data_IF_595892630263
#
_entry.id   IF_595892630263
#
_cell.length_a   1.000
_cell.length_b   1.000
_cell.length_c   1.000
_cell.angle_alpha   90.00
_cell.angle_beta   90.00
_cell.angle_gamma   90.00
#
_symmetry.space_group_name_H-M   'P 1'
#
loop_
_entity.id
_entity.type
_entity.pdbx_description
1 polymer ?
#
# COMPACT_ATOMS: atom_id res chain seq x y z
N UNK A 1 72.17 12.76 -69.17
CA UNK A 1 73.15 12.10 -69.31
C UNK A 1 73.07 10.61 -68.35
N UNK A 2 72.22 9.79 -68.09
CA UNK A 2 72.45 8.81 -69.07
C UNK A 2 72.88 7.24 -68.27
N UNK A 3 72.44 5.92 -68.45
CA UNK A 3 72.87 4.80 -68.17
C UNK A 3 71.81 4.07 -67.19
N UNK A 4 70.91 3.37 -67.59
CA UNK A 4 70.73 2.20 -67.79
C UNK A 4 70.88 0.69 -67.00
N UNK A 5 70.52 -0.30 -67.17
CA UNK A 5 69.72 -1.94 -66.96
C UNK A 5 71.33 -2.69 -67.01
N UNK A 6 71.28 -3.54 -66.22
CA UNK A 6 69.99 -4.79 -66.98
C UNK A 6 69.13 -6.00 -66.65
N UNK A 7 68.50 -6.45 -67.31
CA UNK A 7 67.64 -7.50 -67.34
C UNK A 7 67.70 -8.84 -66.56
N UNK A 8 66.97 -9.67 -66.40
CA UNK A 8 65.60 -10.14 -66.29
C UNK A 8 66.07 -11.81 -66.12
N UNK A 9 65.12 -12.06 -65.28
CA UNK A 9 64.87 -13.81 -64.68
C UNK A 9 62.80 -14.16 -64.26
N UNK A 10 62.82 -15.14 -65.43
CA UNK A 10 61.33 -15.99 -64.84
C UNK A 10 61.68 -16.55 -63.96
N UNK A 11 60.30 -16.46 -62.68
CA UNK A 11 59.93 -17.13 -62.06
C UNK A 11 58.48 -17.83 -62.16
N UNK A 12 58.31 -19.09 -61.89
CA UNK A 12 57.05 -20.03 -62.42
C UNK A 12 55.92 -19.47 -61.36
N UNK A 13 55.06 -20.16 -61.79
CA UNK A 13 53.77 -19.51 -61.18
C UNK A 13 53.42 -20.54 -59.80
N UNK A 14 53.67 -20.04 -58.87
CA UNK A 14 53.16 -20.05 -57.32
C UNK A 14 51.42 -20.85 -56.99
N UNK A 15 51.06 -21.85 -56.84
CA UNK A 15 49.76 -22.55 -56.98
C UNK A 15 49.08 -21.65 -55.97
N UNK A 16 47.72 -21.02 -56.49
CA UNK A 16 46.47 -20.57 -55.02
C UNK A 16 46.11 -21.48 -54.92
N UNK A 17 46.23 -21.05 -52.86
CA UNK A 17 45.75 -22.39 -51.94
C UNK A 17 44.38 -22.38 -52.30
N UNK A 18 43.72 -23.68 -52.07
CA UNK A 18 42.00 -23.70 -52.08
C UNK A 18 41.87 -23.01 -51.12
N UNK A 19 40.70 -22.48 -51.08
CA UNK A 19 39.39 -21.61 -50.09
C UNK A 19 39.28 -23.07 -49.11
N UNK A 20 39.89 -22.67 -47.99
CA UNK A 20 39.30 -23.69 -46.46
C UNK A 20 38.36 -24.03 -46.44
N UNK A 21 37.84 -24.95 -46.50
CA UNK A 21 36.33 -25.74 -46.50
C UNK A 21 35.31 -25.28 -45.12
N UNK A 22 36.46 -24.82 -44.11
CA UNK A 22 36.35 -24.16 -43.04
C UNK A 22 35.34 -23.07 -43.09
N UNK A 23 35.62 -22.14 -43.81
CA UNK A 23 34.78 -20.86 -43.62
C UNK A 23 33.87 -20.37 -44.54
N UNK A 24 33.20 -21.75 -45.48
CA UNK A 24 32.03 -21.94 -45.90
C UNK A 24 30.82 -22.65 -44.77
N UNK A 25 31.69 -23.52 -44.05
CA UNK A 25 30.91 -24.57 -42.84
C UNK A 25 30.83 -23.74 -41.83
N UNK A 26 31.07 -23.02 -41.30
CA UNK A 26 30.53 -21.75 -40.46
C UNK A 26 29.24 -20.32 -40.97
N UNK A 27 29.81 -20.42 -41.88
CA UNK A 27 28.64 -19.23 -42.86
C UNK A 27 27.39 -19.82 -42.91
N UNK A 28 26.93 -20.49 -42.90
CA UNK A 28 26.18 -21.54 -42.83
C UNK A 28 25.65 -21.94 -41.58
N UNK A 29 25.99 -22.32 -40.29
CA UNK A 29 25.41 -22.77 -38.85
C UNK A 29 25.35 -21.38 -38.13
N UNK A 30 25.82 -19.68 -38.58
CA UNK A 30 25.25 -18.59 -37.97
C UNK A 30 23.94 -18.21 -38.24
N UNK A 31 23.61 -17.92 -39.78
CA UNK A 31 21.98 -17.75 -39.64
C UNK A 31 20.64 -18.96 -39.18
N UNK A 32 21.61 -20.04 -38.48
CA UNK A 32 20.79 -21.39 -38.56
C UNK A 32 20.64 -21.29 -36.81
N UNK A 33 22.25 -20.64 -35.80
CA UNK A 33 21.71 -20.04 -34.74
C UNK A 33 21.51 -18.69 -34.49
N UNK A 34 21.17 -17.83 -35.21
CA UNK A 34 20.57 -16.72 -34.89
C UNK A 34 19.05 -16.79 -34.97
N UNK A 35 18.55 -17.41 -36.12
CA UNK A 35 16.93 -18.06 -36.04
C UNK A 35 16.81 -19.08 -34.99
N UNK A 36 17.52 -19.21 -34.23
CA UNK A 36 17.53 -20.59 -33.09
C UNK A 36 16.76 -19.31 -31.72
N UNK A 37 18.11 -18.39 -31.67
CA UNK A 37 17.94 -17.25 -30.54
C UNK A 37 16.63 -16.52 -30.52
N UNK A 38 15.90 -16.28 -31.91
CA UNK A 38 14.86 -15.72 -32.27
C UNK A 38 14.19 -16.27 -32.03
N UNK A 39 13.61 -18.16 -32.39
CA UNK A 39 12.82 -19.17 -32.16
C UNK A 39 12.43 -18.63 -30.46
N UNK A 40 13.54 -19.12 -29.81
CA UNK A 40 13.30 -19.06 -28.05
C UNK A 40 12.95 -17.32 -27.57
N UNK A 41 13.36 -16.93 -28.06
CA UNK A 41 13.06 -15.40 -27.43
C UNK A 41 11.65 -15.30 -27.90
N UNK A 42 11.00 -15.57 -29.26
CA UNK A 42 9.38 -15.85 -29.36
C UNK A 42 8.70 -16.73 -28.37
N UNK A 43 9.29 -17.80 -28.37
CA UNK A 43 8.53 -18.65 -27.62
C UNK A 43 8.61 -18.03 -25.82
N UNK A 44 9.48 -17.50 -25.80
CA UNK A 44 9.53 -17.35 -24.08
C UNK A 44 8.68 -15.96 -24.11
N UNK A 45 8.28 -15.14 -24.61
CA UNK A 45 7.61 -14.07 -24.76
C UNK A 45 5.76 -14.69 -24.98
N UNK A 46 5.67 -15.97 -25.72
CA UNK A 46 4.84 -16.30 -26.00
C UNK A 46 4.22 -17.27 -24.42
N UNK A 47 5.14 -17.74 -23.87
CA UNK A 47 5.11 -18.24 -22.33
C UNK A 47 4.57 -17.29 -21.92
N UNK A 48 5.39 -16.10 -21.56
CA UNK A 48 4.86 -14.81 -20.72
C UNK A 48 3.15 -14.34 -21.05
N UNK A 49 2.81 -14.41 -21.89
CA UNK A 49 1.80 -13.88 -22.63
C UNK A 49 0.61 -14.90 -22.18
N UNK A 50 0.67 -16.07 -22.44
CA UNK A 50 -0.13 -17.40 -21.53
C UNK A 50 0.28 -17.47 -19.65
N UNK A 51 0.93 -16.96 -19.52
CA UNK A 51 0.99 -16.34 -17.65
C UNK A 51 2.18 -17.87 -17.41
N UNK A 52 2.89 -18.26 -18.48
CA UNK A 52 3.52 -19.36 -17.75
C UNK A 52 5.28 -19.17 -17.68
N UNK A 53 5.47 -18.35 -16.61
CA UNK A 53 6.49 -17.70 -16.18
C UNK A 53 7.76 -18.45 -16.29
N UNK A 54 7.55 -19.90 -15.65
CA UNK A 54 8.58 -20.92 -15.38
C UNK A 54 9.39 -21.38 -16.93
N UNK A 55 7.94 -21.78 -17.85
CA UNK A 55 8.54 -21.74 -18.89
C UNK A 55 9.08 -20.83 -19.81
N UNK A 56 9.09 -19.87 -19.47
CA UNK A 56 9.37 -18.22 -20.59
C UNK A 56 10.74 -18.03 -19.34
N UNK A 57 11.11 -18.26 -18.43
CA UNK A 57 12.36 -18.48 -18.22
C UNK A 57 12.97 -18.96 -18.48
N UNK A 58 12.98 -20.08 -18.70
CA UNK A 58 13.45 -21.45 -19.78
C UNK A 58 14.03 -21.38 -20.78
N UNK A 59 13.13 -20.84 -21.78
CA UNK A 59 13.16 -20.36 -22.97
C UNK A 59 14.42 -18.96 -23.11
N UNK A 60 14.18 -18.16 -22.28
CA UNK A 60 15.20 -16.96 -22.04
C UNK A 60 16.41 -17.45 -21.76
N UNK A 61 16.49 -18.35 -21.32
CA UNK A 61 17.94 -19.00 -20.12
C UNK A 61 18.41 -19.63 -21.68
N UNK A 62 17.89 -20.54 -22.51
CA UNK A 62 18.46 -21.58 -23.67
C UNK A 62 18.99 -20.21 -24.50
N UNK A 63 17.99 -19.33 -25.01
CA UNK A 63 18.22 -18.42 -25.73
C UNK A 63 19.50 -17.24 -25.52
N UNK A 64 19.84 -17.02 -24.24
CA UNK A 64 21.06 -16.50 -23.64
C UNK A 64 22.21 -17.19 -23.84
N UNK A 65 21.92 -18.45 -23.65
CA UNK A 65 23.11 -19.73 -23.84
C UNK A 65 23.59 -19.42 -24.96
N UNK A 66 22.74 -19.59 -26.11
CA UNK A 66 23.44 -19.58 -27.21
C UNK A 66 23.84 -18.30 -27.97
N UNK A 67 22.76 -17.57 -27.20
CA UNK A 67 23.98 -16.32 -28.00
C UNK A 67 25.25 -15.55 -27.34
N UNK A 68 25.60 -16.42 -25.79
CA UNK A 68 26.64 -16.26 -25.35
C UNK A 68 27.84 -17.23 -25.71
N UNK A 69 27.68 -18.35 -26.74
CA UNK A 69 28.34 -19.36 -27.25
C UNK A 69 29.14 -19.10 -28.44
N UNK A 70 28.44 -18.10 -29.15
CA UNK A 70 28.82 -17.76 -30.73
C UNK A 70 29.86 -17.11 -30.72
N UNK A 71 31.01 -17.49 -31.55
CA UNK A 71 32.43 -17.94 -31.92
C UNK A 71 32.99 -16.17 -32.22
N UNK A 72 32.27 -14.92 -32.34
CA UNK A 72 32.36 -14.03 -32.16
C UNK A 72 32.10 -12.93 -31.52
N UNK A 73 31.47 -12.76 -30.34
CA UNK A 73 30.78 -11.50 -29.40
C UNK A 73 31.17 -12.01 -28.25
N UNK A 74 32.17 -10.88 -27.84
CA UNK A 74 32.06 -9.79 -26.53
C UNK A 74 31.46 -8.93 -26.80
N UNK A 75 30.40 -8.72 -26.94
CA UNK A 75 28.99 -8.02 -26.63
C UNK A 75 28.38 -7.18 -28.08
N UNK A 76 27.33 -8.32 -28.23
CA UNK A 76 26.10 -7.84 -29.69
C UNK A 76 24.88 -7.30 -28.68
N UNK A 77 23.97 -6.53 -29.78
CA UNK A 77 22.72 -6.17 -29.83
C UNK A 77 21.84 -7.56 -29.55
N UNK A 78 22.24 -8.39 -29.79
CA UNK A 78 21.47 -10.04 -29.91
C UNK A 78 21.47 -10.41 -28.39
N UNK A 79 22.51 -10.58 -27.63
CA UNK A 79 23.14 -11.32 -26.38
C UNK A 79 22.86 -10.02 -25.11
N UNK A 80 22.64 -8.40 -25.44
CA UNK A 80 22.23 -7.70 -24.81
C UNK A 80 20.85 -7.93 -24.48
N UNK A 81 20.09 -8.12 -25.79
CA UNK A 81 18.75 -8.33 -25.75
C UNK A 81 18.10 -9.51 -24.74
N UNK A 82 19.09 -10.49 -24.89
CA UNK A 82 18.83 -11.92 -24.60
C UNK A 82 18.76 -11.73 -22.97
N UNK A 83 19.92 -11.16 -22.97
CA UNK A 83 20.32 -10.27 -21.31
C UNK A 83 18.99 -9.73 -20.68
N UNK A 84 18.55 -8.58 -21.43
CA UNK A 84 17.72 -8.11 -20.80
C UNK A 84 16.43 -8.74 -20.67
N UNK A 85 15.76 -9.80 -21.28
CA UNK A 85 14.59 -10.44 -21.43
C UNK A 85 14.47 -11.71 -20.16
N UNK A 86 16.12 -12.02 -20.03
CA UNK A 86 16.35 -13.31 -18.82
C UNK A 86 16.19 -12.32 -17.97
N UNK A 87 16.79 -11.31 -17.64
CA UNK A 87 16.94 -10.27 -16.70
C UNK A 87 15.65 -10.07 -16.46
N UNK A 88 14.79 -9.52 -16.93
CA UNK A 88 13.47 -9.01 -16.44
C UNK A 88 12.80 -10.42 -15.86
N UNK A 89 12.78 -11.75 -16.91
CA UNK A 89 12.13 -12.95 -16.30
C UNK A 89 12.43 -13.20 -14.99
N UNK A 90 14.02 -13.21 -14.33
CA UNK A 90 14.53 -13.57 -13.10
C UNK A 90 13.73 -12.45 -12.18
N UNK A 91 13.82 -11.18 -12.16
CA UNK A 91 12.93 -10.37 -11.38
C UNK A 91 11.29 -10.71 -11.42
N UNK A 92 10.77 -11.12 -12.25
CA UNK A 92 9.40 -11.41 -12.07
C UNK A 92 9.55 -13.00 -11.48
N UNK A 93 9.91 -13.71 -11.59
CA UNK A 93 9.86 -15.45 -11.14
C UNK A 93 10.44 -15.07 -9.49
N UNK A 94 11.11 -14.36 -8.99
CA UNK A 94 11.61 -13.57 -7.53
C UNK A 94 12.91 -14.22 -7.69
N UNK A 95 13.62 -13.92 -8.60
CA UNK A 95 15.49 -13.70 -8.25
C UNK A 95 15.87 -12.56 -8.50
N UNK A 96 15.44 -11.15 -7.99
CA UNK A 96 15.86 -9.82 -8.76
C UNK A 96 17.13 -9.84 -8.70
N UNK A 97 18.12 -10.42 -7.53
CA UNK A 97 19.73 -10.16 -7.89
C UNK A 97 20.02 -10.85 -9.27
N UNK A 98 19.83 -11.77 -9.61
CA UNK A 98 20.62 -12.33 -10.67
C UNK A 98 19.67 -11.42 -11.95
N UNK A 99 18.32 -10.95 -11.23
CA UNK A 99 18.18 -10.56 -12.93
C UNK A 99 18.45 -9.32 -12.99
N UNK A 100 18.78 -8.27 -11.60
CA UNK A 100 19.53 -7.33 -11.85
C UNK A 100 20.85 -7.02 -12.53
N UNK A 101 21.57 -8.47 -12.13
CA UNK A 101 22.84 -8.32 -12.84
C UNK A 101 22.79 -8.63 -14.42
N UNK A 102 21.56 -9.61 -14.99
CA UNK A 102 21.67 -9.85 -16.70
C UNK A 102 21.21 -8.20 -16.96
N UNK A 103 20.44 -7.31 -16.23
CA UNK A 103 19.70 -6.59 -16.83
C UNK A 103 20.76 -5.21 -16.59
N UNK A 104 21.44 -5.10 -15.90
CA UNK A 104 22.55 -4.22 -16.06
C UNK A 104 23.80 -4.88 -17.30
N UNK A 105 23.80 -5.73 -17.60
CA UNK A 105 24.75 -6.49 -18.63
C UNK A 105 24.11 -6.20 -20.49
N UNK A 106 22.41 -5.79 -20.22
CA UNK A 106 21.95 -5.15 -21.26
C UNK A 106 22.71 -3.62 -21.89
N UNK A 107 23.59 -2.85 -20.62
CA UNK A 107 23.95 -1.69 -20.47
C UNK A 107 22.61 -0.58 -21.14
N UNK A 108 21.73 -0.27 -19.89
CA UNK A 108 20.40 0.28 -19.91
C UNK A 108 21.11 1.76 -19.82
N UNK A 109 22.26 1.94 -19.79
CA UNK A 109 22.67 3.47 -19.48
C UNK A 109 23.61 3.87 -20.83
N UNK A 110 23.67 3.38 -21.88
CA UNK A 110 24.06 3.61 -22.97
C UNK A 110 22.99 4.54 -23.41
N UNK A 111 23.06 5.81 -23.66
CA UNK A 111 22.34 6.80 -24.46
C UNK A 111 21.73 6.22 -25.08
N UNK A 112 20.61 5.82 -25.50
CA UNK A 112 19.46 5.31 -26.35
C UNK A 112 17.95 6.35 -26.50
N UNK A 113 17.28 6.77 -27.43
CA UNK A 113 16.15 7.53 -27.42
C UNK A 113 15.21 6.41 -27.56
N UNK A 114 13.80 6.89 -27.19
CA UNK A 114 12.68 5.97 -27.54
C UNK A 114 12.42 5.17 -26.01
N UNK A 115 11.07 4.73 -26.52
CA UNK A 115 10.06 3.74 -25.43
C UNK A 115 11.30 2.74 -25.12
N UNK A 116 11.89 1.68 -25.53
CA UNK A 116 12.52 0.61 -25.52
C UNK A 116 13.62 0.99 -24.59
N UNK A 117 14.09 2.16 -24.25
CA UNK A 117 15.53 2.45 -23.89
C UNK A 117 14.58 3.01 -21.80
N UNK A 118 13.26 3.20 -22.46
CA UNK A 118 12.57 3.15 -21.32
C UNK A 118 12.14 2.03 -20.04
N UNK A 119 11.56 1.21 -21.32
CA UNK A 119 11.67 -0.04 -21.09
C UNK A 119 12.82 -1.23 -20.18
N UNK A 120 13.72 -0.59 -20.47
CA UNK A 120 15.22 -1.31 -19.87
C UNK A 120 15.41 -0.71 -18.89
N UNK A 121 15.27 0.46 -18.57
CA UNK A 121 15.44 1.84 -17.18
C UNK A 121 14.12 1.06 -16.22
N UNK A 122 13.22 1.13 -16.68
CA UNK A 122 11.83 0.66 -15.60
C UNK A 122 12.23 -0.96 -15.52
N UNK A 123 12.65 -1.66 -15.92
CA UNK A 123 13.23 -2.99 -15.76
C UNK A 123 14.27 -3.19 -14.57
N UNK A 124 15.24 -2.70 -14.54
CA UNK A 124 16.04 -2.49 -13.86
C UNK A 124 15.73 -1.60 -12.41
N UNK A 125 14.90 -0.38 -12.40
CA UNK A 125 13.78 -0.11 -11.34
C UNK A 125 13.51 -0.60 -10.76
N UNK A 126 12.55 -1.61 -11.50
CA UNK A 126 11.95 -2.52 -10.82
C UNK A 126 12.83 -3.59 -9.97
N UNK A 127 13.96 -4.59 -10.50
CA UNK A 127 15.20 -4.78 -9.98
C UNK A 127 15.16 -4.66 -8.69
N UNK A 128 15.60 -3.50 -8.25
CA UNK A 128 16.41 -2.32 -7.16
C UNK A 128 15.06 -2.22 -6.34
N UNK A 129 13.94 -2.12 -6.63
CA UNK A 129 12.84 -2.23 -5.83
C UNK A 129 12.58 -3.46 -4.77
N UNK A 130 12.66 -4.67 -5.91
CA UNK A 130 12.25 -5.99 -5.76
C UNK A 130 13.70 -6.35 -4.59
N UNK A 131 14.86 -5.98 -4.64
CA UNK A 131 16.02 -5.49 -3.88
C UNK A 131 15.81 -4.87 -2.27
N UNK A 132 14.70 -4.27 -2.40
CA UNK A 132 14.26 -3.10 -1.16
C UNK A 132 15.30 -1.66 -1.66
N UNK A 133 15.86 -1.74 -2.33
CA UNK A 133 17.18 -0.35 -3.37
C UNK A 133 15.78 0.39 -3.13
N UNK A 134 15.17 1.10 -2.39
CA UNK A 134 14.30 2.17 -2.83
C UNK A 134 14.81 3.63 -3.65
N UNK A 135 16.15 4.12 -2.70
CA UNK A 135 16.93 5.26 -3.64
C UNK A 135 17.33 4.80 -5.28
N UNK A 136 17.97 3.89 -5.44
CA UNK A 136 18.58 3.31 -6.61
C UNK A 136 17.25 3.14 -7.94
N UNK A 137 16.17 2.23 -7.31
CA UNK A 137 14.56 2.34 -7.67
C UNK A 137 14.54 3.81 -8.53
N UNK A 138 14.09 4.94 -7.52
CA UNK A 138 13.43 5.75 -7.59
C UNK A 138 14.49 6.53 -8.86
N UNK A 139 15.49 6.18 -8.93
CA UNK A 139 16.84 6.78 -9.88
C UNK A 139 16.63 6.39 -11.40
N UNK A 140 16.50 5.20 -11.48
CA UNK A 140 16.17 3.98 -12.34
C UNK A 140 14.50 4.44 -13.04
N UNK A 141 13.68 4.70 -12.13
CA UNK A 141 11.94 4.97 -12.70
C UNK A 141 12.27 6.57 -12.96
N UNK A 142 13.14 7.21 -12.58
CA UNK A 142 13.38 8.68 -13.18
C UNK A 142 13.71 8.93 -14.07
N UNK A 143 14.68 8.25 -14.83
CA UNK A 143 15.29 7.89 -15.84
C UNK A 143 14.41 7.50 -17.29
N UNK A 144 13.51 5.92 -16.83
CA UNK A 144 12.33 5.50 -17.43
C UNK A 144 11.51 6.73 -17.71
N UNK A 145 10.70 7.13 -16.71
CA UNK A 145 9.96 8.31 -16.92
C UNK A 145 10.69 9.34 -18.17
N UNK A 146 11.56 9.69 -18.21
CA UNK A 146 12.26 10.16 -19.03
C UNK A 146 11.88 10.29 -21.16
N UNK A 147 11.81 8.88 -21.00
CA UNK A 147 11.29 8.39 -22.31
C UNK A 147 9.92 7.82 -22.68
N UNK A 148 8.77 8.32 -21.45
CA UNK A 148 7.43 7.68 -21.60
C UNK A 148 6.47 8.91 -22.11
N UNK A 149 5.65 8.91 -23.18
CA UNK A 149 4.79 9.83 -23.50
C UNK A 149 4.23 9.73 -21.66
N UNK A 150 2.73 10.67 -21.54
CA UNK A 150 1.85 10.87 -20.12
C UNK A 150 0.52 9.81 -20.68
N UNK A 151 1.08 8.65 -21.02
CA UNK A 151 -0.22 7.69 -21.06
C UNK A 151 0.42 6.09 -20.75
N UNK A 152 -0.47 4.91 -20.99
CA UNK A 152 -0.15 4.09 -19.58
C UNK A 152 1.45 3.24 -18.78
N UNK A 153 1.88 3.54 -19.49
CA UNK A 153 3.52 3.36 -19.21
C UNK A 153 3.78 4.16 -18.06
N UNK A 154 3.62 5.32 -18.52
CA UNK A 154 4.12 6.70 -17.31
C UNK A 154 3.45 6.68 -16.30
N UNK A 155 2.00 6.32 -16.37
CA UNK A 155 0.81 5.79 -15.25
C UNK A 155 1.82 4.93 -14.44
N UNK A 156 2.38 3.90 -15.23
CA UNK A 156 2.52 2.34 -14.25
C UNK A 156 3.98 2.50 -13.40
N UNK A 157 4.63 3.52 -14.50
CA UNK A 157 6.21 4.29 -13.71
C UNK A 157 6.00 5.14 -12.26
N UNK A 158 5.02 5.62 -12.00
CA UNK A 158 4.13 6.72 -11.62
C UNK A 158 3.92 6.35 -9.79
N UNK A 159 3.05 5.08 -10.43
CA UNK A 159 2.38 4.02 -9.32
C UNK A 159 3.67 3.46 -8.50
N UNK A 160 4.72 3.29 -9.38
CA UNK A 160 5.74 2.54 -8.79
C UNK A 160 6.70 2.95 -8.01
N UNK A 161 6.80 4.62 -8.33
CA UNK A 161 7.58 5.49 -7.58
C UNK A 161 6.52 6.10 -6.52
N UNK A 162 5.39 5.80 -6.68
CA UNK A 162 4.60 6.25 -5.65
C UNK A 162 4.70 5.34 -4.45
N UNK A 163 4.70 3.86 -5.45
CA UNK A 163 5.23 2.95 -3.65
C UNK A 163 6.56 3.16 -2.74
N UNK A 164 7.20 3.33 -4.02
CA UNK A 164 8.81 3.37 -3.27
C UNK A 164 8.57 4.81 -2.38
N UNK A 165 8.40 6.35 -2.46
CA UNK A 165 8.10 6.87 -1.47
C UNK A 165 7.22 6.61 -0.08
N UNK A 166 5.92 5.74 -0.24
CA UNK A 166 5.12 5.41 0.69
C UNK A 166 6.22 4.78 1.58
N UNK A 167 6.89 3.51 0.93
CA UNK A 167 8.23 2.71 1.80
C UNK A 167 9.01 3.80 2.52
N UNK A 168 9.34 4.53 1.88
CA UNK A 168 10.82 5.48 2.81
C UNK A 168 9.80 6.50 4.00
N UNK A 169 8.46 6.27 3.61
CA UNK A 169 8.24 7.20 4.69
C UNK A 169 7.99 8.38 4.02
N UNK A 170 7.78 9.09 3.02
CA UNK A 170 7.62 10.24 2.33
C UNK A 170 6.40 10.41 1.65
N UNK A 171 5.24 10.41 2.31
CA UNK A 171 3.53 10.59 1.76
C UNK A 171 3.40 11.90 0.68
N UNK A 172 3.91 12.53 0.87
CA UNK A 172 3.78 14.02 -0.20
C UNK A 172 3.89 13.60 -1.67
N UNK A 173 5.40 13.23 -1.24
CA UNK A 173 5.76 12.66 -2.53
C UNK A 173 5.03 11.85 -3.69
N UNK A 174 4.32 10.79 -2.98
CA UNK A 174 4.05 9.62 -2.86
C UNK A 174 2.37 10.17 -3.19
N UNK A 175 1.81 11.02 -2.40
CA UNK A 175 0.29 11.41 -3.03
C UNK A 175 0.78 11.50 -4.59
N UNK A 176 1.80 13.23 -5.05
CA UNK A 176 1.99 14.06 -6.10
C UNK A 176 1.98 12.50 -7.21
N UNK A 177 3.04 11.56 -6.98
CA UNK A 177 3.24 10.66 -7.91
C UNK A 177 1.65 10.04 -8.45
N UNK A 178 0.86 9.21 -7.26
CA UNK A 178 -0.11 8.48 -7.55
C UNK A 178 -1.12 9.32 -8.09
N UNK A 179 -1.20 11.04 -8.14
CA UNK A 179 -2.07 12.03 -8.79
C UNK A 179 -1.44 11.93 -9.86
N UNK A 180 -0.41 12.46 -10.65
CA UNK A 180 0.23 11.87 -12.11
C UNK A 180 0.00 10.41 -12.36
N UNK A 181 0.18 9.50 -11.55
CA UNK A 181 -0.49 8.01 -12.07
C UNK A 181 -1.35 8.19 -12.67
N UNK A 182 -2.64 8.38 -12.16
CA UNK A 182 -4.10 8.80 -12.12
C UNK A 182 -4.50 9.34 -13.56
N UNK A 183 -3.61 10.56 -13.77
CA UNK A 183 -3.73 11.60 -14.86
C UNK A 183 -3.83 10.63 -16.12
N UNK A 184 -2.36 9.91 -15.67
CA UNK A 184 -1.71 8.97 -17.36
C UNK A 184 -2.78 8.05 -17.46
N UNK A 185 -3.29 6.81 -16.72
CA UNK A 185 -3.91 6.14 -16.63
C UNK A 185 -5.61 6.74 -17.00
N UNK A 186 -6.09 7.93 -16.78
CA UNK A 186 -7.44 8.13 -17.56
C UNK A 186 -7.13 8.63 -18.71
N UNK A 187 -5.91 9.36 -19.30
CA UNK A 187 -5.95 9.65 -20.46
C UNK A 187 -5.35 7.87 -21.08
N UNK A 188 -4.87 7.29 -20.71
CA UNK A 188 -5.26 5.87 -21.29
C UNK A 188 -6.37 5.35 -21.99
N UNK A 189 -7.09 5.71 -21.27
CA UNK A 189 -8.57 5.23 -21.40
C UNK A 189 -8.66 3.69 -20.40
N UNK A 190 -8.03 4.00 -19.27
CA UNK A 190 -8.20 2.97 -17.84
C UNK A 190 -8.89 3.48 -16.58
N UNK A 191 -9.73 4.28 -16.86
CA UNK A 191 -10.93 4.20 -15.51
C UNK A 191 -10.02 3.62 -13.87
N UNK A 192 -10.25 2.46 -14.08
CA UNK A 192 -10.02 1.69 -12.89
C UNK A 192 -9.00 1.68 -12.28
N UNK A 193 -7.86 1.67 -13.06
CA UNK A 193 -6.23 1.92 -12.49
C UNK A 193 -5.90 3.32 -12.24
N UNK A 194 -6.55 4.22 -12.75
CA UNK A 194 -6.72 5.83 -12.50
C UNK A 194 -7.16 6.03 -11.37
N UNK A 195 -8.63 5.14 -10.53
CA UNK A 195 -9.35 5.25 -9.32
C UNK A 195 -8.68 4.34 -8.68
N UNK A 196 -8.05 3.66 -9.11
CA UNK A 196 -7.21 2.96 -7.79
C UNK A 196 -6.33 4.45 -7.24
N UNK A 197 -5.34 4.82 -8.49
CA UNK A 197 -4.21 5.36 -8.12
C UNK A 197 -5.07 6.65 -7.49
N UNK A 198 -5.84 7.04 -7.57
CA UNK A 198 -6.21 7.93 -6.72
C UNK A 198 -6.66 7.86 -5.32
N UNK A 199 -7.82 6.53 -4.54
CA UNK A 199 -7.74 6.23 -3.69
C UNK A 199 -6.32 6.25 -2.75
N UNK A 200 -5.16 5.41 -3.57
CA UNK A 200 -4.11 5.41 -2.55
C UNK A 200 -3.42 6.57 -2.42
N UNK A 201 -4.17 7.81 -3.41
CA UNK A 201 -3.16 9.22 -3.11
C UNK A 201 -3.59 9.73 -2.08
N UNK A 202 -5.02 9.72 -1.83
CA UNK A 202 -5.80 10.19 -0.77
C UNK A 202 -5.59 9.67 0.49
N UNK A 203 -5.60 8.40 0.73
CA UNK A 203 -4.67 7.86 1.54
C UNK A 203 -3.21 8.34 2.07
N UNK A 204 -2.30 8.58 0.96
CA UNK A 204 -1.08 9.30 1.29
C UNK A 204 -1.18 11.15 1.80
N UNK A 205 -1.93 11.84 1.18
CA UNK A 205 -3.08 12.92 1.63
C UNK A 205 -3.19 13.03 3.16
N UNK A 206 -3.62 12.30 3.52
CA UNK A 206 -4.65 11.84 5.34
C UNK A 206 -3.09 11.36 5.53
N UNK A 207 -2.21 10.48 5.74
CA UNK A 207 -0.94 10.32 6.22
C UNK A 207 0.25 11.21 6.41
N UNK A 208 0.22 12.48 5.14
CA UNK A 208 1.20 13.56 5.62
C UNK A 208 0.31 14.71 6.40
N UNK A 209 -0.87 14.58 6.60
CA UNK A 209 -1.39 15.67 7.36
C UNK A 209 -1.14 17.01 6.98
N UNK A 210 -0.93 17.58 5.71
CA UNK A 210 -0.85 18.33 5.03
C UNK A 210 -2.00 19.08 4.33
N UNK A 211 -2.88 18.28 4.07
CA UNK A 211 -4.06 18.16 3.19
C UNK A 211 -5.42 18.61 4.15
N UNK A 212 -5.79 20.05 3.53
CA UNK A 212 -7.37 20.32 4.10
C UNK A 212 -8.40 19.43 3.98
N UNK A 213 -9.42 19.19 4.64
CA UNK A 213 -10.26 17.95 4.19
C UNK A 213 -10.88 18.24 2.65
N UNK A 214 -11.00 19.43 2.35
CA UNK A 214 -11.94 19.45 1.08
C UNK A 214 -11.45 19.04 -0.33
N UNK A 215 -9.65 19.47 -0.23
CA UNK A 215 -8.66 18.69 -1.16
C UNK A 215 -8.66 17.34 -1.03
N UNK A 216 -8.61 16.76 0.15
CA UNK A 216 -8.44 15.07 0.13
C UNK A 216 -9.83 14.56 -0.39
N UNK A 217 -11.32 15.07 0.14
CA UNK A 217 -12.32 15.00 -0.79
C UNK A 217 -12.40 14.98 -1.83
N UNK A 218 -12.25 15.61 -2.56
CA UNK A 218 -12.25 15.76 -3.93
C UNK A 218 -11.64 14.77 -5.17
N UNK A 219 -10.22 14.75 -4.14
CA UNK A 219 -9.29 13.41 -4.77
C UNK A 219 -9.98 12.06 -4.40
N UNK A 220 -11.25 11.40 -3.25
CA UNK A 220 -12.11 11.01 -3.18
C UNK A 220 -12.98 10.57 -4.17
N UNK A 221 -13.80 11.89 -4.41
CA UNK A 221 -14.72 11.61 -5.42
C UNK A 221 -14.37 11.60 -6.98
N UNK A 222 -13.32 12.28 -6.85
CA UNK A 222 -12.69 12.02 -8.19
C UNK A 222 -12.56 10.34 -8.51
N UNK A 223 -11.70 9.83 -7.68
CA UNK A 223 -11.62 8.26 -7.76
C UNK A 223 -12.75 7.70 -7.92
N UNK A 224 -14.01 8.14 -6.98
CA UNK A 224 -15.45 7.38 -7.05
C UNK A 224 -15.68 7.61 -7.91
N UNK A 225 -15.28 8.73 -9.13
CA UNK A 225 -16.30 9.04 -10.13
C UNK A 225 -15.39 7.86 -11.58
N UNK A 226 -14.18 7.89 -11.21
CA UNK A 226 -13.69 6.92 -12.20
C UNK A 226 -14.12 5.61 -12.19
N UNK A 227 -14.08 5.23 -10.45
CA UNK A 227 -14.44 3.85 -10.40
C UNK A 227 -15.87 3.50 -11.32
N UNK A 228 -16.58 4.44 -10.92
CA UNK A 228 -17.92 4.18 -11.46
C UNK A 228 -18.40 4.24 -13.14
N UNK A 229 -16.86 4.57 -13.68
CA UNK A 229 -16.73 4.43 -15.44
C UNK A 229 -16.12 3.31 -15.55
N UNK A 230 -15.89 2.31 -14.23
CA UNK A 230 -15.10 1.38 -14.90
C UNK A 230 -16.32 0.26 -15.52
N UNK A 231 -15.85 -0.69 -16.21
CA UNK A 231 -16.38 -1.84 -16.50
C UNK A 231 -16.11 -2.83 -15.77
N UNK A 232 -15.40 -3.12 -15.27
CA UNK A 232 -14.88 -3.92 -14.33
C UNK A 232 -15.01 -4.02 -12.31
N UNK A 233 -16.23 -3.80 -12.28
CA UNK A 233 -16.43 -3.15 -11.13
C UNK A 233 -16.26 -4.67 -10.01
N UNK A 234 -16.00 -5.50 -9.85
CA UNK A 234 -15.61 -7.04 -9.47
C UNK A 234 -14.24 -6.54 -8.73
N UNK A 235 -13.59 -5.62 -9.53
CA UNK A 235 -11.89 -5.51 -8.98
C UNK A 235 -11.91 -4.32 -7.81
N UNK A 236 -13.06 -3.23 -7.13
CA UNK A 236 -13.10 -2.29 -7.17
C UNK A 236 -13.29 -2.54 -5.50
N UNK A 237 -13.87 -3.54 -4.60
CA UNK A 237 -14.37 -3.22 -3.48
C UNK A 237 -13.47 -2.88 -2.35
N UNK A 238 -11.89 -4.12 -2.35
CA UNK A 238 -11.26 -2.79 -1.65
C UNK A 238 -10.93 -1.50 -2.10
N UNK A 239 -11.38 -0.71 -3.42
CA UNK A 239 -10.92 0.63 -3.52
C UNK A 239 -12.14 0.86 -2.83
N UNK A 240 -13.51 0.62 -2.84
CA UNK A 240 -14.96 1.40 -1.93
C UNK A 240 -14.44 1.09 -0.71
N UNK A 241 -13.82 0.09 0.03
CA UNK A 241 -13.14 -0.02 1.85
C UNK A 241 -12.24 1.37 1.72
N UNK A 242 -11.56 1.29 0.99
CA UNK A 242 -10.74 2.56 1.25
C UNK A 242 -10.68 3.81 1.17
N UNK A 243 -12.12 3.77 0.25
CA UNK A 243 -12.20 5.16 0.28
C UNK A 243 -13.23 5.72 1.71
N UNK A 244 -13.94 4.20 1.80
CA UNK A 244 -14.43 4.32 2.95
C UNK A 244 -13.86 4.77 4.45
N UNK A 245 -12.95 4.18 4.72
CA UNK A 245 -11.70 4.19 5.48
C UNK A 245 -11.77 5.80 5.50
N UNK A 246 -11.06 6.12 4.44
CA UNK A 246 -10.72 7.88 4.47
C UNK A 246 -11.51 8.69 4.61
N UNK A 247 -13.06 8.51 4.24
CA UNK A 247 -14.03 9.17 4.53
C UNK A 247 -14.14 9.62 6.18
N UNK A 248 -13.97 8.06 7.08
CA UNK A 248 -13.88 8.40 8.56
C UNK A 248 -12.83 8.84 8.81
N UNK A 249 -11.96 9.05 8.50
CA UNK A 249 -10.42 9.47 8.91
C UNK A 249 -10.96 11.50 8.53
N UNK A 250 -11.66 11.41 7.55
CA UNK A 250 -11.88 13.39 7.20
C UNK A 250 -13.83 13.13 8.23
N UNK A 251 -14.41 12.20 9.09
CA UNK A 251 -15.54 12.05 9.91
C UNK A 251 -16.40 12.44 9.15
N UNK A 252 -16.60 11.98 7.62
CA UNK A 252 -17.41 12.33 6.30
C UNK A 252 -18.39 11.22 6.63
N UNK A 253 -18.90 10.26 7.95
CA UNK A 253 -19.59 9.27 8.22
C UNK A 253 -21.14 9.30 7.22
N UNK A 254 -21.25 9.87 6.50
CA UNK A 254 -22.21 9.60 5.62
C UNK A 254 -22.00 9.21 4.32
N UNK A 255 -20.83 9.75 3.81
CA UNK A 255 -19.98 9.19 2.74
C UNK A 255 -19.01 7.68 2.96
N UNK A 256 -18.64 7.63 3.65
CA UNK A 256 -17.82 6.47 4.57
C UNK A 256 -19.13 5.15 4.49
N UNK A 257 -20.00 5.42 5.23
CA UNK A 257 -21.11 4.73 4.97
C UNK A 257 -21.57 3.93 3.58
N UNK A 258 -21.76 5.31 2.37
CA UNK A 258 -21.58 5.08 1.15
C UNK A 258 -21.13 3.79 0.49
N UNK A 259 -19.64 4.39 0.79
CA UNK A 259 -18.79 3.56 0.07
C UNK A 259 -18.81 2.47 0.65
N UNK A 260 -18.96 1.96 1.90
CA UNK A 260 -18.47 0.55 2.67
C UNK A 260 -19.65 -0.46 1.69
N UNK A 261 -21.10 0.31 1.89
CA UNK A 261 -22.31 0.07 1.25
C UNK A 261 -22.18 -0.64 -0.48
N UNK A 262 -21.05 0.02 -1.14
CA UNK A 262 -20.67 -0.46 -2.27
C UNK A 262 -19.51 -1.34 -2.47
N UNK A 263 -18.36 -1.57 -1.23
CA UNK A 263 -17.61 -2.63 -1.10
C UNK A 263 -18.48 -3.52 -0.85
N UNK A 264 -19.71 -3.65 -0.10
CA UNK A 264 -20.18 -5.47 0.63
C UNK A 264 -20.27 -6.08 -0.56
N UNK A 265 -21.17 -5.67 -1.76
CA UNK A 265 -21.51 -6.93 -2.64
C UNK A 265 -20.34 -7.27 -3.77
N UNK A 266 -19.31 -6.42 -3.62
CA UNK A 266 -18.03 -7.08 -4.21
C UNK A 266 -16.97 -7.94 -3.30
N UNK A 267 -17.07 -8.24 -2.22
CA UNK A 267 -16.27 -8.65 -1.62
C UNK A 267 -16.26 -10.34 -1.70
N UNK A 268 -14.69 -10.63 -1.77
CA UNK A 268 -14.78 -12.14 -2.67
C UNK A 268 -14.74 -13.39 -1.39
N UNK A 269 -15.01 -12.86 -0.74
CA UNK A 269 -14.69 -13.74 0.57
C UNK A 269 -15.59 -13.20 1.66
N UNK A 270 -15.62 -14.62 3.02
CA UNK A 270 -16.44 -14.34 4.24
C UNK A 270 -15.15 -13.06 4.89
N UNK A 271 -14.27 -13.63 4.97
CA UNK A 271 -13.05 -12.13 5.93
C UNK A 271 -13.01 -10.73 5.21
N UNK A 272 -13.55 -10.89 4.34
CA UNK A 272 -13.11 -9.51 3.29
C UNK A 272 -14.71 -8.38 3.75
N UNK A 273 -15.84 -9.83 4.05
CA UNK A 273 -17.02 -9.24 3.85
C UNK A 273 -17.19 -8.52 5.36
N UNK A 274 -16.65 -9.39 6.38
CA UNK A 274 -16.56 -9.19 8.26
C UNK A 274 -15.95 -8.22 8.35
N UNK A 275 -14.59 -7.82 7.29
CA UNK A 275 -14.22 -6.44 7.78
C UNK A 275 -14.79 -5.19 7.43
N UNK A 276 -15.61 -5.31 5.91
CA UNK A 276 -16.45 -3.98 5.23
C UNK A 276 -17.51 -4.10 6.47
N UNK A 277 -18.17 -4.63 6.94
CA UNK A 277 -18.89 -5.09 7.53
C UNK A 277 -18.61 -4.27 9.14
N UNK A 278 -17.54 -4.72 9.46
CA UNK A 278 -17.40 -3.47 11.18
C UNK A 278 -17.22 -2.78 10.44
N UNK A 279 -16.42 -2.27 9.86
CA UNK A 279 -16.08 -0.60 9.13
C UNK A 279 -17.75 -0.03 9.07
N UNK A 280 -18.27 -0.89 8.50
CA UNK A 280 -19.57 0.01 8.23
C UNK A 280 -20.75 0.62 9.03
N UNK A 281 -20.05 -0.74 10.07
CA UNK A 281 -20.83 -1.06 11.98
C UNK A 281 -20.42 0.66 12.07
N UNK A 282 -19.42 0.72 12.00
CA UNK A 282 -18.33 1.77 12.76
C UNK A 282 -19.06 3.39 12.71
N UNK A 283 -19.19 3.34 11.25
CA UNK A 283 -19.59 4.29 10.51
C UNK A 283 -21.21 4.61 10.75
N UNK A 284 -21.68 3.86 10.98
CA UNK A 284 -23.21 3.52 11.85
C UNK A 284 -23.41 4.24 13.15
N UNK A 285 -22.37 3.55 14.02
CA UNK A 285 -22.26 3.98 15.20
C UNK A 285 -21.60 5.76 15.52
N UNK A 286 -21.10 6.17 14.27
CA UNK A 286 -20.56 7.13 14.19
C UNK A 286 -21.55 8.78 13.90
N UNK A 287 -22.89 8.21 13.03
CA UNK A 287 -23.80 8.51 12.93
C UNK A 287 -25.18 8.69 14.00
N UNK A 288 -24.71 7.57 14.77
CA UNK A 288 -25.89 7.42 15.88
C UNK A 288 -26.96 6.95 15.81
N UNK A 289 -26.82 5.86 14.23
CA UNK A 289 -27.54 4.64 13.53
C UNK A 289 -27.48 2.93 14.44
N UNK A 290 -27.60 3.38 15.69
CA UNK A 290 -27.03 2.40 16.59
C UNK A 290 -27.50 0.80 16.06
N UNK A 291 -29.17 0.87 15.66
CA UNK A 291 -29.33 -0.36 15.23
C UNK A 291 -29.26 -1.02 13.86
N UNK A 292 -28.87 -0.29 12.73
CA UNK A 292 -27.74 -0.92 12.41
C UNK A 292 -26.37 -1.32 12.48
N UNK A 293 -25.82 -0.44 12.87
CA UNK A 293 -24.64 -0.26 13.59
C UNK A 293 -24.28 -1.61 14.28
N UNK A 294 -25.84 -2.43 15.22
CA UNK A 294 -25.94 -3.55 15.61
C UNK A 294 -25.53 -4.68 14.97
N UNK A 295 -26.71 -4.92 13.99
CA UNK A 295 -26.54 -5.78 12.70
C UNK A 295 -25.52 -6.25 11.96
N UNK A 296 -24.40 -4.76 11.42
CA UNK A 296 -23.31 -4.54 10.92
C UNK A 296 -22.15 -5.55 12.18
N UNK A 297 -22.12 -4.81 13.23
CA UNK A 297 -21.01 -5.75 13.73
C UNK A 297 -21.31 -7.33 14.58
N UNK A 298 -22.57 -7.86 14.79
CA UNK A 298 -22.88 -8.82 15.05
C UNK A 298 -22.43 -9.99 13.76
N UNK A 299 -23.03 -9.80 11.86
CA UNK A 299 -22.42 -10.63 11.60
C UNK A 299 -20.68 -10.70 10.82
N UNK A 300 -20.57 -9.26 11.34
CA UNK A 300 -18.93 -9.42 11.40
C UNK A 300 -18.24 -10.13 12.52
N UNK A 301 -18.89 -10.19 13.68
CA UNK A 301 -18.17 -11.44 15.02
C UNK A 301 -18.50 -12.60 14.13
N UNK A 302 -19.73 -12.63 13.97
CA UNK A 302 -20.02 -14.57 13.22
C UNK A 302 -19.19 -14.48 12.05
N UNK A 303 -18.72 -14.11 10.73
CA UNK A 303 -18.18 -14.23 10.23
C UNK A 303 -16.39 -14.12 10.23
N UNK A 304 -16.17 -13.57 11.12
CA UNK A 304 -14.87 -13.51 11.83
C UNK A 304 -14.12 -15.31 12.76
N UNK A 305 -15.29 -15.29 13.51
CA UNK A 305 -15.83 -16.48 13.85
C UNK A 305 -15.50 -17.76 13.35
N UNK A 306 -16.35 -17.97 12.59
CA UNK A 306 -16.79 -18.71 11.03
C UNK A 306 -14.95 -18.67 10.76
N UNK A 307 -14.28 -18.03 10.23
CA UNK A 307 -13.50 -18.30 9.69
C UNK A 307 -12.11 -18.20 10.69
N UNK A 308 -12.20 -18.37 11.80
CA UNK A 308 -10.78 -18.11 12.87
C UNK A 308 -9.89 -17.21 12.99
N UNK A 309 -10.67 -16.28 12.68
CA UNK A 309 -10.27 -14.79 13.23
C UNK A 309 -10.25 -14.27 14.07
N UNK A 310 -9.71 -14.99 15.71
CA UNK A 310 -9.96 -14.73 16.71
C UNK A 310 -9.85 -12.91 17.38
N UNK A 311 -8.80 -12.36 16.89
CA UNK A 311 -8.79 -11.29 17.31
C UNK A 311 -9.71 -10.21 16.56
N UNK A 312 -10.03 -10.22 15.41
CA UNK A 312 -10.62 -9.63 14.66
C UNK A 312 -12.45 -9.78 15.45
N UNK A 313 -12.59 -11.05 15.70
CA UNK A 313 -13.59 -11.56 15.92
C UNK A 313 -14.04 -10.87 17.63
N UNK A 314 -12.67 -10.41 17.92
CA UNK A 314 -12.87 -9.77 19.53
C UNK A 314 -13.28 -8.25 19.32
N UNK A 315 -12.93 -7.80 18.06
CA UNK A 315 -12.56 -6.24 17.72
C UNK A 315 -14.03 -6.32 17.62
N UNK A 316 -14.79 -6.78 16.73
CA UNK A 316 -16.51 -6.98 16.15
C UNK A 316 -17.52 -6.99 17.71
N UNK A 317 -16.98 -7.70 18.80
CA UNK A 317 -17.77 -8.03 19.78
C UNK A 317 -17.36 -6.41 21.06
N UNK A 318 -16.13 -6.04 20.79
CA UNK A 318 -15.73 -4.70 21.20
C UNK A 318 -17.05 -3.60 21.19
N UNK A 319 -16.85 -3.38 19.33
CA UNK A 319 -17.72 -2.58 18.81
C UNK A 319 -19.44 -2.94 18.92
N UNK A 320 -19.69 -3.98 19.07
CA UNK A 320 -21.14 -4.73 19.52
C UNK A 320 -21.57 -4.29 20.90
N UNK A 321 -20.66 -4.37 21.57
CA UNK A 321 -20.80 -4.03 23.24
C UNK A 321 -20.79 -2.41 23.46
N UNK A 322 -20.45 -2.15 22.79
CA UNK A 322 -20.36 -0.47 22.92
C UNK A 322 -21.96 0.02 22.06
N UNK A 323 -22.52 -0.55 21.09
CA UNK A 323 -23.32 0.14 20.48
C UNK A 323 -24.62 -0.59 21.21
N UNK A 324 -24.43 -2.01 22.02
CA UNK A 324 -25.90 -2.24 22.68
C UNK A 324 -25.99 -1.35 24.20
N UNK A 325 -24.25 -0.78 24.66
CA UNK A 325 -24.89 0.00 25.84
C UNK A 325 -25.10 1.53 25.47
N UNK A 326 -25.27 2.06 24.16
CA UNK A 326 -25.60 3.08 23.72
C UNK A 326 -27.42 2.81 23.58
N UNK A 327 -27.61 1.75 23.36
CA UNK A 327 -28.95 1.62 22.95
C UNK A 327 -29.85 0.87 24.35
N UNK A 328 -28.89 0.99 25.54
CA UNK A 328 -29.74 0.74 26.87
C UNK A 328 -29.52 -0.38 27.40
N UNK A 329 -28.83 -1.70 26.49
CA UNK A 329 -28.51 -3.21 26.81
C UNK A 329 -27.53 -3.58 27.55
N UNK A 330 -27.09 -2.82 28.80
CA UNK A 330 -25.78 -2.80 29.75
C UNK A 330 -25.58 -4.22 30.00
N UNK A 331 -26.34 -5.17 30.30
CA UNK A 331 -26.22 -6.78 29.99
C UNK A 331 -25.74 -7.24 29.28
N UNK A 332 -25.98 -7.37 27.82
CA UNK A 332 -25.35 -8.04 26.48
C UNK A 332 -24.35 -7.14 26.49
N UNK A 333 -24.37 -5.97 26.70
CA UNK A 333 -23.09 -5.21 26.66
C UNK A 333 -21.83 -6.01 26.98
N UNK A 334 -22.26 -6.12 28.97
CA UNK A 334 -21.07 -6.48 29.48
C UNK A 334 -20.55 -7.79 29.03
N UNK A 335 -21.54 -8.21 28.47
CA UNK A 335 -21.54 -10.22 27.79
C UNK A 335 -20.43 -10.33 26.75
N UNK A 336 -20.97 -9.22 25.69
CA UNK A 336 -20.13 -9.10 24.57
C UNK A 336 -18.46 -8.54 24.76
N UNK A 337 -18.50 -7.64 25.77
CA UNK A 337 -17.12 -7.16 26.39
C UNK A 337 -16.43 -8.62 26.75
N UNK A 338 -17.00 -9.31 27.71
CA UNK A 338 -16.61 -10.40 28.21
C UNK A 338 -16.02 -11.30 27.00
N UNK A 339 -16.80 -11.17 25.82
CA UNK A 339 -16.28 -12.23 24.41
C UNK A 339 -14.92 -11.49 23.82
N UNK A 340 -14.90 -10.17 23.63
CA UNK A 340 -14.04 -9.39 23.27
C UNK A 340 -12.49 -9.33 24.52
N UNK A 341 -12.61 -9.70 25.61
CA UNK A 341 -11.86 -9.63 26.82
C UNK A 341 -11.13 -11.61 26.49
N UNK A 342 -11.71 -12.02 26.24
CA UNK A 342 -11.22 -13.27 26.05
C UNK A 342 -11.02 -13.65 24.72
N UNK A 343 -11.63 -13.35 23.47
CA UNK A 343 -10.30 -13.13 22.62
C UNK A 343 -9.04 -12.46 22.41
N UNK A 344 -8.73 -11.29 22.97
CA UNK A 344 -7.95 -10.31 23.04
C UNK A 344 -6.98 -11.26 24.34
N UNK A 345 -7.05 -12.18 24.90
CA UNK A 345 -6.13 -13.26 25.81
C UNK A 345 -6.03 -14.04 25.14
N UNK A 346 -7.37 -14.64 24.13
CA UNK A 346 -6.51 -15.74 23.74
C UNK A 346 -5.00 -15.41 22.17
N UNK A 347 -5.24 -14.01 21.82
CA UNK A 347 -4.59 -13.58 20.87
C UNK A 347 -3.14 -12.92 21.20
N UNK A 348 -2.96 -12.74 22.69
CA UNK A 348 -2.17 -12.01 23.50
C UNK A 348 -2.26 -10.36 23.32
N UNK A 349 -3.72 -10.00 22.51
CA UNK A 349 -3.87 -8.35 22.39
C UNK A 349 -4.00 -7.75 23.37
N UNK A 350 -2.47 -7.00 24.01
CA UNK A 350 -2.90 -6.29 25.29
C UNK A 350 -3.74 -4.63 25.28
N UNK A 351 -3.71 -4.49 23.58
CA UNK A 351 -4.97 -3.65 23.31
C UNK A 351 -6.28 -3.67 23.46
N UNK A 352 -6.45 -4.50 23.11
CA UNK A 352 -7.34 -5.00 22.96
C UNK A 352 -8.36 -5.60 24.34
N UNK A 353 -7.27 -6.01 25.08
CA UNK A 353 -7.39 -6.48 26.63
C UNK A 353 -7.81 -5.19 27.64
N UNK A 354 -7.01 -3.74 27.58
CA UNK A 354 -7.42 -3.02 28.22
C UNK A 354 -8.40 -2.02 27.83
N UNK A 355 -8.59 -2.15 26.84
CA UNK A 355 -10.02 -1.16 26.20
C UNK A 355 -11.54 -2.30 26.40
N UNK A 356 -11.33 -3.79 26.14
CA UNK A 356 -12.45 -4.42 26.77
C UNK A 356 -12.70 -4.51 28.09
N UNK A 357 -11.98 -4.31 29.06
CA UNK A 357 -11.70 -3.96 30.31
C UNK A 357 -12.45 -2.69 30.82
N UNK A 358 -12.02 -1.48 30.16
CA UNK A 358 -13.28 -0.20 29.66
C UNK A 358 -14.48 -0.27 30.15
N UNK A 359 -14.73 -1.13 29.04
CA UNK A 359 -15.48 -1.06 28.53
C UNK A 359 -16.52 -1.81 29.43
N UNK A 360 -15.63 -2.96 29.93
CA UNK A 360 -16.69 -3.51 31.87
C UNK A 360 -16.98 -2.71 32.30
N UNK A 361 -15.88 -2.04 32.47
CA UNK A 361 -16.24 -0.77 33.56
C UNK A 361 -17.58 -0.02 34.01
N UNK A 362 -17.35 0.32 32.37
CA UNK A 362 -18.57 1.07 31.98
C UNK A 362 -20.00 0.45 32.28
N UNK A 363 -20.00 -0.71 31.50
CA UNK A 363 -21.21 -0.95 31.95
C UNK A 363 -21.69 -1.71 33.21
N UNK A 364 -20.46 -2.03 33.96
CA UNK A 364 -20.66 -2.54 35.10
C UNK A 364 -21.37 -1.06 35.95
N UNK A 365 -20.70 0.04 35.87
CA UNK A 365 -20.61 1.12 36.28
C UNK A 365 -22.61 1.74 36.19
N UNK A 366 -22.75 1.24 34.79
CA UNK A 366 -24.37 1.30 34.18
C UNK A 366 -25.32 0.63 34.83
N UNK A 367 -24.82 -0.90 34.95
CA UNK A 367 -25.61 -1.87 35.81
C UNK A 367 -25.69 -1.44 37.37
N UNK A 368 -25.04 -0.45 38.01
CA UNK A 368 -24.88 -0.14 39.42
C UNK A 368 -24.32 -1.41 40.15
N UNK A 369 -23.32 -1.75 39.44
CA UNK A 369 -21.85 -2.70 40.09
C UNK A 369 -20.66 -2.19 40.42
N UNK A 370 -20.83 -1.34 41.11
CA UNK A 370 -19.64 -0.74 41.53
C UNK A 370 -18.48 -0.90 41.80
N UNK A 371 -18.18 -1.77 42.45
CA UNK A 371 -17.11 -3.21 43.00
C UNK A 371 -16.38 -3.48 41.88
N UNK A 372 -17.03 -4.22 41.28
CA UNK A 372 -16.87 -4.39 39.84
C UNK A 372 -16.35 -3.21 38.51
N UNK A 373 -16.99 -2.50 38.78
CA UNK A 373 -16.36 -1.19 37.93
C UNK A 373 -15.02 -0.49 38.38
N UNK A 374 -14.70 -0.67 39.52
CA UNK A 374 -13.49 0.06 40.07
C UNK A 374 -12.40 -1.33 39.91
N UNK A 375 -12.63 -2.71 39.86
CA UNK A 375 -11.88 -3.25 39.41
C UNK A 375 -11.58 -3.79 38.21
N UNK A 376 -12.19 -3.33 37.12
CA UNK A 376 -12.11 -3.19 35.83
C UNK A 376 -11.66 -2.19 35.28
N UNK A 377 -11.72 -1.54 35.91
CA UNK A 377 -10.89 -0.10 35.03
C UNK A 377 -9.31 -0.17 36.13
N UNK A 378 -9.42 -0.33 36.99
CA UNK A 378 -7.51 -1.34 37.71
C UNK A 378 -6.98 -1.85 36.84
N UNK A 379 -7.66 -2.87 36.43
CA UNK A 379 -7.63 -3.88 35.26
C UNK A 379 -6.94 -3.08 33.82
N UNK A 380 -7.83 -2.11 33.37
CA UNK A 380 -7.53 -1.40 32.43
C UNK A 380 -6.23 -0.72 32.43
N UNK A 381 -6.05 0.35 33.68
CA UNK A 381 -4.66 1.37 33.53
C UNK A 381 -3.39 0.46 33.94
N UNK A 382 -4.34 -0.60 34.84
CA UNK A 382 -2.75 -1.66 34.70
C UNK A 382 -2.24 -2.29 33.37
N UNK A 383 -2.98 -2.69 32.74
CA UNK A 383 -2.27 -3.43 30.78
C UNK A 383 -2.32 -1.73 30.30
N UNK A 384 -2.60 -0.88 30.06
CA UNK A 384 -2.70 -0.07 29.41
C UNK A 384 -1.07 1.04 29.66
N UNK A 385 0.17 0.78 30.62
CA UNK A 385 1.35 1.60 30.42
C UNK A 385 2.33 1.64 29.51
N UNK A 386 1.86 1.30 28.11
CA UNK A 386 2.48 1.72 26.97
C UNK A 386 2.07 2.87 26.36
N UNK A 387 0.69 2.84 26.66
CA UNK A 387 -0.27 3.90 25.80
C UNK A 387 0.25 5.37 26.07
N UNK A 388 -0.05 5.99 25.46
CA UNK A 388 0.24 7.61 25.23
C UNK A 388 -0.48 8.00 26.62
N UNK A 389 -0.22 8.97 27.20
CA UNK A 389 -0.48 9.69 28.72
C UNK A 389 -2.37 9.77 28.54
N UNK A 390 -2.75 10.78 27.36
CA UNK A 390 -4.14 10.83 27.38
C UNK A 390 -4.91 9.37 27.28
N UNK A 391 -4.44 8.56 27.01
CA UNK A 391 -5.38 7.16 27.33
C UNK A 391 -5.50 6.92 28.77
N UNK A 392 -4.28 7.04 29.59
CA UNK A 392 -4.22 6.48 30.52
C UNK A 392 -4.88 7.59 31.64
N UNK A 393 -4.97 9.07 31.35
CA UNK A 393 -5.45 9.80 31.91
C UNK A 393 -7.18 9.97 32.00
N UNK A 394 -7.73 9.14 30.46
CA UNK A 394 -8.90 8.74 30.68
C UNK A 394 -9.10 7.98 31.55
N UNK A 395 -8.51 6.84 31.68
CA UNK A 395 -8.81 5.52 32.73
C UNK A 395 -8.98 5.64 33.90
N UNK A 396 -7.79 7.09 34.22
CA UNK A 396 -7.68 7.50 35.77
C UNK A 396 -8.96 8.17 36.35
N UNK A 397 -9.93 9.00 35.15
CA UNK A 397 -10.58 9.70 35.10
C UNK A 397 -11.85 8.94 35.68
N UNK A 398 -12.07 7.95 34.79
CA UNK A 398 -13.02 7.04 34.79
C UNK A 398 -13.25 5.91 36.22
N UNK A 399 -11.78 5.92 36.89
CA UNK A 399 -11.93 4.93 37.90
C UNK A 399 -11.89 5.69 39.36
N UNK A 400 -11.94 7.41 38.99
CA UNK A 400 -12.17 8.14 40.07
C UNK A 400 -13.45 8.71 40.36
N UNK A 401 -14.18 8.78 39.06
CA UNK A 401 -16.03 9.19 39.05
C UNK A 401 -16.65 7.89 39.46
N UNK A 402 -16.10 6.49 39.33
CA UNK A 402 -16.22 5.13 39.65
C UNK A 402 -16.46 5.09 41.20
N UNK A 403 -15.26 5.78 41.69
CA UNK A 403 -14.43 5.58 43.37
C UNK A 403 -15.53 6.89 44.05
N UNK A 404 -15.76 8.19 43.67
CA UNK A 404 -16.91 9.11 44.16
C UNK A 404 -18.25 8.19 44.09
N UNK A 405 -18.53 8.06 42.92
CA UNK A 405 -19.87 7.58 43.01
C UNK A 405 -20.40 6.21 43.46
N UNK A 406 -19.16 5.46 44.33
CA UNK A 406 -19.12 4.33 45.09
C UNK A 406 -19.43 4.76 46.54
N UNK A 407 -18.42 5.85 46.47
CA UNK A 407 -18.20 6.37 48.46
C UNK A 407 -19.54 7.42 48.33
N UNK A 408 -20.36 7.60 47.88
CA UNK A 408 -21.36 8.47 47.88
C UNK A 408 -22.72 7.75 47.82
N UNK A 409 -22.37 6.56 47.31
CA UNK A 409 -23.69 5.50 47.93
C UNK A 409 -23.55 4.69 49.32
N UNK A 410 -22.39 4.76 49.15
CA UNK A 410 -21.59 4.01 50.75
C UNK A 410 -22.04 4.79 51.71
N UNK A 411 -22.68 6.29 51.78
CA UNK A 411 -22.89 7.12 52.63
C UNK A 411 -21.54 7.42 53.51
N UNK A 412 -20.41 7.63 52.90
CA UNK A 412 -19.26 7.48 53.84
C UNK A 412 -19.04 9.39 53.15
N UNK A 413 -19.65 10.09 52.38
CA UNK A 413 -19.00 11.22 51.90
C UNK A 413 -20.42 12.41 51.38
N UNK A 414 -20.62 13.28 51.89
CA UNK A 414 -21.97 14.00 51.74
C UNK A 414 -21.31 14.45 49.83
N UNK A 415 -22.66 14.38 49.17
CA UNK A 415 -22.94 14.66 47.80
C UNK A 415 -22.23 16.10 47.48
N UNK A 416 -22.24 17.09 47.82
CA UNK A 416 -21.59 18.48 48.22
C UNK A 416 -20.00 18.64 47.95
N UNK A 417 -19.20 17.58 48.38
CA UNK A 417 -18.38 17.70 48.53
C UNK A 417 -17.12 17.51 47.85
N UNK A 418 -17.48 17.11 46.09
CA UNK A 418 -16.20 16.08 45.27
C UNK A 418 -16.52 17.50 43.87
N UNK A 419 -16.57 18.25 43.92
CA UNK A 419 -16.22 19.65 42.49
C UNK A 419 -14.37 19.71 42.69
N UNK A 420 -13.98 18.83 42.17
CA UNK A 420 -12.75 19.43 42.32
C UNK A 420 -12.35 20.43 40.70
N UNK A 421 -11.99 21.36 40.98
CA UNK A 421 -11.66 22.26 39.58
C UNK A 421 -10.60 22.24 39.05
N UNK A 422 -10.00 21.53 37.78
CA UNK A 422 -8.75 21.94 37.73
C UNK A 422 -8.06 23.13 37.51
N UNK A 423 -7.34 23.54 38.39
CA UNK A 423 -7.04 25.02 38.26
C UNK A 423 -6.75 25.74 36.28
N UNK A 424 -7.14 26.65 36.37
CA UNK A 424 -6.83 27.48 35.55
C UNK A 424 -5.40 27.82 35.45
N UNK A 425 -4.72 27.91 33.63
CA UNK A 425 -3.45 28.66 33.99
C UNK A 425 -3.41 29.92 33.80
N UNK A 426 -3.23 30.20 34.74
CA UNK A 426 -2.49 32.12 34.82
C UNK A 426 -2.16 32.46 33.93
N UNK A 427 -2.61 33.36 33.17
CA UNK A 427 -1.77 34.26 32.06
C UNK A 427 -1.07 35.66 32.37
N UNK A 428 0.18 35.32 31.89
CA UNK A 428 1.66 36.00 32.09
C UNK A 428 0.73 37.75 32.01
N UNK A 429 1.11 38.59 32.97
CA UNK A 429 0.58 39.52 33.15
C UNK A 429 1.09 40.94 31.53
N UNK A 430 -0.18 41.66 31.30
CA UNK A 430 0.41 42.93 30.31
C UNK A 430 0.24 43.45 31.75
N UNK A 431 1.35 45.00 30.98
CA UNK A 431 1.43 46.12 31.54
C UNK A 431 0.39 46.96 30.40
N UNK A 432 0.25 48.37 31.64
CA UNK A 432 -0.15 49.86 31.03
C UNK A 432 -1.22 50.22 30.04
N UNK A 433 -1.07 51.06 31.60
CA UNK A 433 -2.62 51.73 30.92
C UNK A 433 -1.68 53.03 29.97
N UNK A 434 -2.30 52.88 28.87
CA UNK A 434 -2.81 54.38 28.36
C UNK A 434 -3.69 54.90 27.61
N UNK A 435 -4.36 56.23 28.48
CA UNK A 435 -5.97 56.81 27.91
C UNK A 435 -5.24 57.23 26.74
N UNK A 436 -5.87 57.39 25.65
CA UNK A 436 -6.60 58.29 24.58
C UNK A 436 -7.71 58.35 24.47
N UNK A 437 -8.15 59.87 24.74
CA UNK A 437 -9.66 59.89 23.96
C UNK A 437 -9.27 60.67 22.98
N UNK A 438 -10.68 60.44 22.03
CA UNK A 438 -10.85 60.89 20.85
C UNK A 438 -12.61 61.39 20.61
N UNK A 439 -12.43 62.65 20.69
CA UNK A 439 -14.15 62.86 20.46
C UNK A 439 -14.07 62.82 19.13
N UNK A 440 -15.56 62.41 18.97
CA UNK A 440 -16.46 62.66 17.83
C UNK A 440 -16.46 64.58 17.08
N UNK A 441 -16.04 64.72 15.88
CA UNK A 441 -17.08 65.30 15.26
C UNK A 441 -16.56 64.40 13.00
#
# INVERSE_FOLDING_TARGET
>A
MSSSNPEDTPREPESEPEPSTSKQKQRGKRPQQETSVHALTRAGHGALLAGRNHEALTSFQRAFVLASEAPQTRDTPVLRACAFNLGAAYVETGDPARGLELLLRARPEEKAQGRCHGDQCFNVALAYHALGDLPQALAWYHRALGHYQPLGDHGQVQAKMGACYQALGQPELAAHCLQEASRAYAQAGQPQAAALALGAAAGCMLKSGRHGVGAVTRVLEESRRLAERSPEHRLLGHLYNDLGLSYCQLQLFPLAAEAFLRALPLCRGPGEEATVLRNLGTAHSALGNYRQARECHQKAADLHGSGGQRREQGRSFGSLAFVLSQLGDHRAARDNYLHALQAARDTGDTKGQWQACEGLGAAAARLGQHDQALTYYKEALARSQKEPDSVRDRLVAKLADAMRTHLARAGLVPTHALTWAPGRPQAPGGPGRGRVEVRHR
#
